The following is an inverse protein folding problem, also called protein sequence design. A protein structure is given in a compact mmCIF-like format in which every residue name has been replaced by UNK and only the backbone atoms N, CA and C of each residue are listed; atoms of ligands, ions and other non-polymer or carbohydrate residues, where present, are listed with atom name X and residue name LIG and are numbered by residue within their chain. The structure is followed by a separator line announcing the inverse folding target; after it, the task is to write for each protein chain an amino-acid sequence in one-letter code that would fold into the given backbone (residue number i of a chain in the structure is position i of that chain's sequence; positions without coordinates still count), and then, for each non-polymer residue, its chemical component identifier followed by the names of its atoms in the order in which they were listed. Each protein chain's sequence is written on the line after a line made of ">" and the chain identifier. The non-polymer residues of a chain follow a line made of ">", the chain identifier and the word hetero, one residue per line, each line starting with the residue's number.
data_IF_806212942256
#
_entry.id   IF_806212942256
#
_cell.length_a   1.000
_cell.length_b   1.000
_cell.length_c   1.000
_cell.angle_alpha   90.00
_cell.angle_beta   90.00
_cell.angle_gamma   90.00
#
_symmetry.space_group_name_H-M   'P 1'
#
loop_
_entity.id
_entity.type
_entity.pdbx_description
1 polymer ?
#
# COMPACT_ATOMS: atom_id res chain seq x y z
N UNK A 1 -32.49 -31.88 -5.81
CA UNK A 1 -31.59 -30.35 -6.29
C UNK A 1 -31.44 -30.14 -4.63
N UNK A 2 -30.56 -29.05 -4.28
CA UNK A 2 -29.94 -28.10 -3.05
C UNK A 2 -29.71 -27.11 -3.67
N UNK A 3 -31.16 -26.40 -3.64
CA UNK A 3 -30.99 -24.67 -4.19
C UNK A 3 -29.64 -24.08 -3.94
N UNK A 4 -29.56 -23.88 -2.19
CA UNK A 4 -29.02 -23.03 -1.68
C UNK A 4 -27.10 -23.40 -2.23
N UNK A 5 -27.14 -24.47 -2.56
CA UNK A 5 -25.83 -24.98 -2.97
C UNK A 5 -25.05 -24.68 -4.32
N UNK A 6 -26.66 -24.85 -5.05
CA UNK A 6 -26.30 -25.40 -6.37
C UNK A 6 -25.98 -26.94 -6.84
N UNK A 7 -26.75 -27.82 -6.23
CA UNK A 7 -26.01 -29.08 -6.24
C UNK A 7 -27.07 -29.95 -7.03
N UNK A 8 -27.09 -30.97 -8.14
CA UNK A 8 -28.33 -31.27 -8.92
C UNK A 8 -27.63 -32.62 -8.52
N UNK A 9 -28.21 -33.49 -8.73
CA UNK A 9 -28.10 -35.11 -9.14
C UNK A 9 -29.80 -35.62 -9.79
N UNK A 10 -28.66 -36.42 -10.91
CA UNK A 10 -29.99 -37.29 -11.65
C UNK A 10 -29.35 -38.39 -11.69
N UNK A 11 -30.86 -39.30 -12.04
CA UNK A 11 -31.23 -40.66 -12.08
C UNK A 11 -31.26 -40.91 -13.46
N UNK A 12 -30.68 -41.73 -14.17
CA UNK A 12 -30.85 -41.85 -15.60
C UNK A 12 -31.03 -43.33 -15.03
N UNK A 13 -31.99 -43.99 -15.94
CA UNK A 13 -32.27 -45.28 -16.30
C UNK A 13 -31.83 -45.94 -17.02
N UNK A 14 -30.79 -47.67 -17.52
CA UNK A 14 -30.17 -47.67 -18.27
C UNK A 14 -30.72 -49.33 -18.69
N UNK A 15 -31.12 -49.15 -20.08
CA UNK A 15 -31.72 -50.44 -20.69
C UNK A 15 -31.00 -51.81 -20.47
N UNK A 16 -31.50 -52.69 -19.19
CA UNK A 16 -30.76 -53.91 -19.02
C UNK A 16 -30.70 -54.83 -20.52
N UNK A 17 -31.83 -54.48 -21.53
CA UNK A 17 -31.73 -55.61 -22.61
C UNK A 17 -31.23 -55.05 -23.62
N UNK A 18 -30.38 -53.66 -23.75
CA UNK A 18 -29.78 -53.69 -25.12
C UNK A 18 -28.33 -54.82 -25.12
N UNK A 19 -27.57 -54.88 -26.15
CA UNK A 19 -26.80 -55.74 -26.39
C UNK A 19 -25.49 -55.34 -25.72
N UNK A 20 -25.45 -53.95 -25.48
CA UNK A 20 -24.64 -53.22 -24.74
C UNK A 20 -23.84 -53.44 -23.46
N UNK A 21 -25.05 -54.30 -23.26
CA UNK A 21 -25.28 -54.68 -21.42
C UNK A 21 -25.04 -55.81 -20.86
N UNK A 22 -23.80 -55.83 -20.05
CA UNK A 22 -23.11 -57.32 -19.43
C UNK A 22 -24.06 -57.25 -18.55
N UNK A 23 -25.15 -58.67 -18.66
CA UNK A 23 -25.95 -58.81 -17.28
C UNK A 23 -25.29 -59.26 -16.31
N UNK A 24 -24.33 -60.35 -16.74
CA UNK A 24 -23.57 -60.91 -15.84
C UNK A 24 -23.48 -59.91 -14.36
N UNK A 25 -22.16 -59.03 -14.93
CA UNK A 25 -21.35 -58.04 -14.68
C UNK A 25 -22.43 -57.01 -13.63
N UNK A 26 -23.85 -56.49 -14.15
CA UNK A 26 -25.19 -55.74 -14.01
C UNK A 26 -25.39 -56.79 -12.90
N UNK A 27 -25.54 -57.97 -12.45
CA UNK A 27 -26.12 -58.55 -11.62
C UNK A 27 -24.95 -58.77 -10.40
N UNK A 28 -23.78 -58.93 -10.60
CA UNK A 28 -22.79 -58.52 -9.30
C UNK A 28 -22.60 -57.50 -8.92
N UNK A 29 -22.81 -56.86 -9.19
CA UNK A 29 -22.74 -54.80 -8.59
C UNK A 29 -23.90 -54.68 -8.02
N UNK A 30 -25.42 -55.16 -8.96
CA UNK A 30 -26.53 -55.16 -7.92
C UNK A 30 -25.87 -55.87 -6.32
N UNK A 31 -25.72 -57.06 -6.64
CA UNK A 31 -25.38 -58.04 -5.49
C UNK A 31 -24.39 -57.85 -4.57
N UNK A 32 -23.75 -56.83 -4.60
CA UNK A 32 -22.15 -56.31 -3.91
C UNK A 32 -22.74 -55.02 -3.22
N UNK A 33 -23.91 -54.15 -3.81
CA UNK A 33 -24.03 -53.21 -3.35
C UNK A 33 -25.30 -53.45 -2.61
N UNK A 34 -26.42 -54.50 -2.90
CA UNK A 34 -27.46 -54.60 -1.76
C UNK A 34 -27.87 -55.61 -1.59
N UNK A 35 -27.05 -57.39 -2.35
CA UNK A 35 -27.12 -58.65 -1.39
C UNK A 35 -26.07 -58.46 -0.12
N UNK A 36 -26.71 -58.22 0.59
CA UNK A 36 -26.26 -58.58 2.43
C UNK A 36 -27.30 -58.43 3.80
N UNK A 37 -28.18 -59.31 3.91
CA UNK A 37 -28.92 -59.17 5.07
C UNK A 37 -28.80 -58.92 5.94
N UNK A 38 -29.14 -57.95 6.73
CA UNK A 38 -30.61 -58.09 7.83
C UNK A 38 -30.93 -56.44 7.11
N UNK A 39 -32.01 -56.44 7.11
CA UNK A 39 -33.28 -55.13 6.78
C UNK A 39 -33.84 -54.25 7.61
N UNK A 40 -32.84 -53.68 8.00
CA UNK A 40 -33.02 -52.74 9.57
C UNK A 40 -33.68 -51.63 8.92
N UNK A 41 -34.62 -51.44 9.35
CA UNK A 41 -35.88 -50.27 8.98
C UNK A 41 -35.87 -49.66 8.30
N UNK A 42 -35.09 -49.13 7.10
CA UNK A 42 -34.85 -47.51 6.85
C UNK A 42 -33.81 -47.36 5.49
N UNK A 43 -32.83 -48.68 5.36
CA UNK A 43 -31.87 -48.33 4.16
C UNK A 43 -32.64 -47.99 2.62
N UNK A 44 -32.56 -47.08 2.12
CA UNK A 44 -33.25 -47.17 0.74
C UNK A 44 -32.35 -48.09 0.14
N UNK A 45 -32.86 -49.35 -1.13
CA UNK A 45 -32.43 -49.90 -1.72
C UNK A 45 -31.56 -49.06 -2.95
N UNK A 46 -30.35 -49.28 -3.15
CA UNK A 46 -29.27 -48.66 -4.38
C UNK A 46 -30.34 -49.23 -5.75
N UNK A 47 -30.39 -50.31 -6.26
CA UNK A 47 -31.06 -50.47 -7.40
C UNK A 47 -32.47 -50.87 -7.00
N UNK A 48 -33.41 -51.01 -8.22
CA UNK A 48 -35.15 -51.03 -8.21
C UNK A 48 -34.78 -52.44 -8.21
N UNK A 49 -33.82 -53.29 -9.44
CA UNK A 49 -33.87 -54.37 -9.61
C UNK A 49 -32.66 -55.25 -8.84
N UNK A 50 -32.56 -56.32 -9.26
CA UNK A 50 -31.72 -57.32 -9.00
C UNK A 50 -30.03 -57.23 -10.06
N UNK A 51 -30.32 -55.81 -11.09
CA UNK A 51 -29.44 -55.67 -11.93
C UNK A 51 -28.99 -54.45 -11.83
N UNK A 52 -28.00 -53.54 -11.94
CA UNK A 52 -27.07 -52.41 -12.43
C UNK A 52 -28.44 -51.53 -13.42
N UNK A 53 -29.48 -51.21 -12.98
CA UNK A 53 -30.81 -50.73 -13.48
C UNK A 53 -31.30 -49.00 -13.91
N UNK A 54 -29.31 -48.40 -13.15
CA UNK A 54 -29.95 -46.72 -12.86
C UNK A 54 -28.10 -46.27 -13.08
N UNK A 55 -27.81 -45.34 -13.67
CA UNK A 55 -26.76 -44.45 -13.45
C UNK A 55 -27.07 -42.93 -12.83
N UNK A 56 -26.44 -42.59 -11.98
CA UNK A 56 -26.20 -41.25 -10.79
C UNK A 56 -25.33 -40.38 -11.82
N UNK A 57 -25.78 -39.18 -12.08
CA UNK A 57 -24.69 -38.30 -12.13
C UNK A 57 -24.91 -37.19 -11.05
N UNK A 58 -23.64 -36.79 -10.45
CA UNK A 58 -23.78 -35.84 -9.60
C UNK A 58 -23.24 -34.40 -10.22
N UNK A 59 -23.63 -33.85 -9.25
CA UNK A 59 -23.13 -31.89 -10.09
C UNK A 59 -21.61 -31.45 -9.79
N UNK A 60 -21.09 -30.76 -9.68
CA UNK A 60 -19.97 -30.02 -9.24
C UNK A 60 -20.20 -27.91 -9.84
N UNK A 61 -20.22 -27.42 -8.82
CA UNK A 61 -19.98 -26.33 -9.66
C UNK A 61 -18.88 -26.13 -10.13
N UNK A 62 -19.07 -24.89 -11.00
CA UNK A 62 -17.73 -24.91 -12.12
C UNK A 62 -17.11 -23.84 -10.81
N UNK A 63 -15.79 -23.89 -11.15
CA UNK A 63 -15.12 -22.61 -10.39
C UNK A 63 -15.31 -20.69 -10.64
N UNK A 64 -15.78 -20.85 -12.01
CA UNK A 64 -16.10 -19.36 -12.77
C UNK A 64 -17.46 -18.77 -12.04
N UNK A 65 -17.48 -17.66 -11.93
CA UNK A 65 -18.46 -16.79 -11.89
C UNK A 65 -19.52 -17.23 -12.80
N UNK A 66 -20.74 -17.54 -12.47
CA UNK A 66 -21.88 -17.36 -13.20
C UNK A 66 -22.16 -15.97 -13.65
N UNK A 67 -21.97 -14.88 -12.88
CA UNK A 67 -22.51 -13.46 -13.09
C UNK A 67 -22.20 -12.89 -13.92
N UNK A 68 -20.56 -13.64 -14.63
CA UNK A 68 -20.00 -12.71 -16.37
C UNK A 68 -21.15 -13.66 -17.55
N UNK A 69 -21.85 -14.58 -17.41
CA UNK A 69 -22.65 -15.17 -18.18
C UNK A 69 -23.70 -15.35 -18.40
N UNK A 70 -24.92 -15.28 -19.34
CA UNK A 70 -25.96 -14.97 -19.76
C UNK A 70 -26.04 -15.49 -21.08
N UNK A 71 -27.30 -16.54 -21.25
CA UNK A 71 -27.88 -17.28 -21.96
C UNK A 71 -28.79 -16.41 -22.96
N UNK A 72 -28.63 -16.50 -24.64
CA UNK A 72 -29.53 -15.43 -25.17
C UNK A 72 -30.67 -16.56 -26.39
N UNK A 73 -31.46 -15.80 -26.73
CA UNK A 73 -32.36 -16.64 -27.23
C UNK A 73 -32.79 -15.60 -28.55
N UNK A 74 -31.64 -16.28 -29.95
CA UNK A 74 -32.00 -15.45 -30.94
C UNK A 74 -33.38 -15.24 -31.55
N UNK A 75 -33.94 -14.62 -31.98
CA UNK A 75 -35.20 -14.23 -33.34
C UNK A 75 -34.90 -13.21 -34.50
N UNK A 76 -35.44 -13.34 -35.04
CA UNK A 76 -35.05 -12.57 -36.14
C UNK A 76 -34.98 -10.59 -35.90
N UNK A 77 -34.10 -10.22 -35.76
CA UNK A 77 -33.71 -8.88 -35.55
C UNK A 77 -34.10 -8.53 -34.23
N UNK A 78 -33.85 -9.45 -33.24
CA UNK A 78 -33.36 -9.57 -31.69
C UNK A 78 -32.98 -10.54 -31.04
N UNK A 79 -32.68 -10.02 -29.54
CA UNK A 79 -31.68 -10.88 -28.82
C UNK A 79 -32.09 -10.76 -27.69
N UNK A 80 -33.04 -11.92 -26.93
CA UNK A 80 -33.13 -12.01 -25.61
C UNK A 80 -31.91 -12.75 -24.36
N UNK A 81 -31.51 -11.81 -23.70
CA UNK A 81 -30.67 -12.20 -22.99
C UNK A 81 -31.05 -12.02 -21.45
N UNK A 82 -30.82 -13.30 -20.84
CA UNK A 82 -30.82 -14.11 -19.55
C UNK A 82 -29.85 -14.40 -18.80
N UNK A 83 -29.66 -13.69 -17.51
CA UNK A 83 -28.62 -14.11 -16.68
C UNK A 83 -28.56 -15.42 -15.98
N UNK A 84 -26.92 -16.27 -16.20
CA UNK A 84 -27.01 -17.42 -15.60
C UNK A 84 -27.22 -17.57 -14.11
N UNK A 85 -27.76 -18.36 -13.22
CA UNK A 85 -27.75 -18.34 -11.95
C UNK A 85 -26.19 -19.11 -11.55
N UNK A 86 -26.07 -19.92 -11.84
CA UNK A 86 -25.28 -21.45 -11.67
C UNK A 86 -24.99 -22.23 -13.03
N UNK A 87 -23.47 -22.37 -13.35
CA UNK A 87 -23.28 -23.00 -14.09
C UNK A 87 -22.55 -24.92 -13.67
N UNK A 88 -23.33 -25.80 -14.04
CA UNK A 88 -22.51 -26.71 -12.60
C UNK A 88 -22.47 -27.79 -14.73
N UNK A 89 -21.54 -28.55 -14.04
CA UNK A 89 -20.49 -29.97 -14.59
C UNK A 89 -21.65 -31.41 -14.05
N UNK A 90 -21.80 -31.63 -14.55
CA UNK A 90 -22.50 -33.25 -14.08
C UNK A 90 -21.73 -34.12 -14.55
N UNK A 91 -21.12 -35.10 -13.45
CA UNK A 91 -20.07 -36.71 -13.66
C UNK A 91 -20.54 -37.31 -13.47
N UNK A 92 -20.62 -38.42 -13.80
CA UNK A 92 -20.34 -39.96 -13.29
C UNK A 92 -20.36 -39.97 -11.60
N UNK A 93 -21.14 -40.44 -10.97
CA UNK A 93 -20.85 -41.10 -9.60
C UNK A 93 -21.26 -42.11 -9.75
N UNK A 94 -20.40 -42.95 -8.68
CA UNK A 94 -20.54 -44.44 -8.30
C UNK A 94 -20.67 -44.77 -6.78
N UNK A 95 -22.10 -43.96 -5.96
CA UNK A 95 -21.51 -44.46 -4.89
C UNK A 95 -21.76 -45.88 -4.53
N UNK A 96 -22.35 -47.03 -5.20
CA UNK A 96 -22.93 -48.39 -4.73
C UNK A 96 -21.49 -48.75 -4.58
N UNK A 97 -20.24 -48.81 -4.95
CA UNK A 97 -19.09 -48.72 -5.17
C UNK A 97 -18.65 -48.50 -3.27
N UNK A 98 -18.60 -47.44 -3.27
CA UNK A 98 -18.43 -46.90 -1.73
C UNK A 98 -18.87 -47.85 -0.92
N UNK A 99 -20.56 -47.96 -0.75
CA UNK A 99 -21.13 -48.72 -0.51
C UNK A 99 -21.04 -50.54 -0.17
N UNK A 100 -20.71 -51.05 -1.09
CA UNK A 100 -20.10 -52.47 -1.11
C UNK A 100 -18.86 -52.57 -0.14
N UNK A 101 -17.45 -51.37 -0.90
CA UNK A 101 -16.49 -51.41 0.05
C UNK A 101 -16.80 -51.01 1.49
N UNK A 102 -18.07 -50.50 2.39
CA UNK A 102 -17.99 -50.65 3.12
C UNK A 102 -18.35 -51.77 3.79
N UNK A 103 -19.15 -52.12 3.12
CA UNK A 103 -19.79 -53.23 3.48
C UNK A 103 -19.34 -54.52 3.79
N UNK A 104 -18.57 -54.63 2.68
CA UNK A 104 -17.24 -55.63 2.75
C UNK A 104 -16.15 -55.52 3.97
N UNK A 105 -15.74 -54.25 4.19
CA UNK A 105 -15.03 -54.05 5.62
C UNK A 105 -15.62 -54.08 6.73
N UNK A 106 -16.77 -54.04 6.34
CA UNK A 106 -17.84 -54.47 8.08
C UNK A 106 -17.98 -55.55 8.21
N UNK A 107 -18.29 -56.04 7.22
CA UNK A 107 -18.08 -57.98 7.03
C UNK A 107 -16.57 -58.66 7.28
N UNK A 108 -15.44 -57.83 7.01
CA UNK A 108 -14.50 -58.28 7.73
C UNK A 108 -14.44 -58.07 9.21
N UNK A 109 -14.43 -56.40 9.44
CA UNK A 109 -14.84 -56.15 11.06
C UNK A 109 -15.59 -57.00 11.88
N UNK A 110 -16.62 -57.64 11.43
CA UNK A 110 -17.53 -58.60 12.26
C UNK A 110 -17.25 -59.75 12.26
N UNK A 111 -16.36 -60.52 11.52
CA UNK A 111 -15.38 -61.39 11.65
C UNK A 111 -14.12 -61.68 12.32
N UNK A 112 -13.42 -59.82 12.56
CA UNK A 112 -12.54 -59.61 13.87
C UNK A 112 -13.19 -59.68 14.90
N UNK A 113 -14.44 -59.10 15.29
CA UNK A 113 -14.91 -58.45 16.14
C UNK A 113 -15.84 -60.09 16.85
N UNK A 114 -15.63 -60.79 16.35
CA UNK A 114 -16.28 -62.20 17.16
C UNK A 114 -14.75 -63.14 17.71
N UNK A 115 -13.72 -62.42 17.63
CA UNK A 115 -12.61 -62.67 18.39
C UNK A 115 -11.63 -62.22 19.45
N UNK A 116 -12.90 -61.07 19.47
CA UNK A 116 -12.21 -59.64 20.57
C UNK A 116 -12.80 -59.78 21.69
N UNK A 117 -12.39 -60.13 22.81
CA UNK A 117 -13.30 -59.82 24.03
C UNK A 117 -13.82 -58.21 24.87
N UNK A 118 -14.71 -58.12 24.12
CA UNK A 118 -15.22 -56.63 24.59
C UNK A 118 -14.61 -56.15 25.99
N UNK A 119 -13.77 -55.44 25.87
CA UNK A 119 -13.04 -54.18 26.93
C UNK A 119 -13.66 -53.05 27.28
N UNK A 120 -14.54 -52.92 28.38
CA UNK A 120 -15.42 -51.77 28.63
C UNK A 120 -14.48 -50.44 28.80
N UNK A 121 -14.89 -49.75 27.62
CA UNK A 121 -14.65 -48.35 27.69
C UNK A 121 -14.84 -47.42 28.41
N UNK A 122 -14.11 -46.83 29.75
CA UNK A 122 -14.83 -46.28 30.49
C UNK A 122 -15.21 -44.78 29.52
N UNK A 123 -16.65 -44.26 29.69
CA UNK A 123 -17.21 -43.06 29.37
C UNK A 123 -16.38 -41.90 29.64
N UNK A 124 -15.86 -41.27 29.45
CA UNK A 124 -15.39 -40.18 30.38
C UNK A 124 -16.47 -38.88 29.77
N UNK A 125 -17.23 -38.14 30.34
CA UNK A 125 -17.65 -37.32 30.22
C UNK A 125 -16.96 -35.43 29.78
N UNK A 126 -16.44 -35.37 28.60
CA UNK A 126 -15.62 -34.30 28.05
C UNK A 126 -16.64 -33.14 28.47
N UNK A 127 -16.94 -32.18 29.40
CA UNK A 127 -18.12 -30.85 29.63
C UNK A 127 -17.18 -29.98 28.45
N UNK A 128 -18.38 -29.75 27.74
CA UNK A 128 -17.80 -28.43 26.90
C UNK A 128 -17.28 -27.13 27.02
N UNK A 129 -16.44 -27.20 26.66
CA UNK A 129 -15.42 -25.99 27.03
C UNK A 129 -16.00 -25.06 25.78
N UNK A 130 -16.25 -23.81 26.61
CA UNK A 130 -16.99 -22.64 25.82
C UNK A 130 -15.74 -22.21 24.89
N UNK A 131 -16.12 -22.28 23.42
CA UNK A 131 -15.24 -22.28 22.55
C UNK A 131 -15.17 -20.35 22.54
N UNK A 132 -13.62 -19.78 22.03
CA UNK A 132 -13.91 -18.43 21.92
C UNK A 132 -13.94 -18.08 20.59
N UNK A 133 -14.37 -16.92 20.49
CA UNK A 133 -14.83 -16.18 19.22
C UNK A 133 -13.86 -16.31 18.15
N UNK A 134 -12.63 -16.22 18.45
CA UNK A 134 -11.57 -16.73 17.26
C UNK A 134 -11.67 -18.19 17.10
N UNK A 135 -11.76 -19.14 18.11
CA UNK A 135 -12.03 -20.31 17.67
C UNK A 135 -13.49 -20.84 16.81
N UNK A 136 -14.66 -20.19 17.44
CA UNK A 136 -15.63 -20.57 16.58
C UNK A 136 -15.42 -20.27 14.91
N UNK A 137 -14.78 -18.71 14.58
CA UNK A 137 -14.82 -17.88 13.34
C UNK A 137 -13.58 -19.03 12.47
N UNK A 138 -12.52 -19.32 13.20
CA UNK A 138 -11.93 -20.07 12.18
C UNK A 138 -12.52 -22.02 12.20
N UNK A 139 -13.03 -22.25 12.74
CA UNK A 139 -14.31 -23.57 12.80
C UNK A 139 -15.20 -23.00 11.93
N UNK A 140 -15.45 -22.28 11.78
CA UNK A 140 -16.66 -21.62 10.44
C UNK A 140 -16.23 -22.02 9.49
N UNK A 141 -14.85 -21.62 9.42
CA UNK A 141 -13.88 -21.61 7.91
C UNK A 141 -13.31 -22.83 7.42
N UNK A 142 -13.60 -24.26 8.50
CA UNK A 142 -13.06 -25.41 8.25
C UNK A 142 -13.90 -25.80 7.13
N UNK A 143 -12.91 -26.36 6.79
CA UNK A 143 -14.00 -27.47 5.25
C UNK A 143 -14.57 -28.57 5.85
N UNK A 144 -14.46 -29.27 7.42
CA UNK A 144 -15.09 -30.08 7.51
C UNK A 144 -16.59 -29.25 8.23
N UNK A 145 -17.12 -28.37 8.54
CA UNK A 145 -17.78 -27.59 9.32
C UNK A 145 -18.57 -26.87 7.87
N UNK A 146 -18.05 -26.41 6.70
CA UNK A 146 -18.62 -26.38 5.25
C UNK A 146 -19.55 -27.60 4.91
N UNK A 147 -18.87 -28.96 4.74
CA UNK A 147 -19.11 -29.42 3.90
C UNK A 147 -20.03 -30.19 5.17
N UNK A 148 -20.05 -30.45 6.41
CA UNK A 148 -21.24 -30.69 7.38
C UNK A 148 -22.74 -29.77 7.02
N UNK A 149 -22.06 -28.67 7.16
CA UNK A 149 -23.56 -27.43 6.84
C UNK A 149 -23.89 -27.63 5.04
N UNK A 150 -23.08 -28.06 4.20
CA UNK A 150 -23.32 -28.55 2.82
C UNK A 150 -24.43 -29.73 2.98
N UNK A 151 -24.03 -31.03 3.58
CA UNK A 151 -25.12 -31.80 3.91
C UNK A 151 -26.07 -32.08 4.55
N UNK A 152 -26.03 -30.88 5.32
CA UNK A 152 -27.01 -30.53 6.48
C UNK A 152 -28.66 -29.99 5.55
N UNK A 153 -28.25 -29.54 4.21
CA UNK A 153 -29.32 -28.90 3.26
C UNK A 153 -29.94 -29.87 3.09
N UNK A 154 -31.24 -30.48 2.91
CA UNK A 154 -32.21 -31.45 2.41
C UNK A 154 -32.57 -31.32 0.73
N UNK A 155 -32.19 -32.37 0.36
CA UNK A 155 -33.10 -32.54 -0.92
C UNK A 155 -34.26 -32.39 -1.59
N UNK A 156 -34.13 -31.67 -2.38
CA UNK A 156 -35.64 -31.33 -3.29
C UNK A 156 -35.95 -32.23 -4.48
N UNK A 157 -36.88 -32.89 -4.30
CA UNK A 157 -37.18 -33.86 -5.60
C UNK A 157 -37.84 -32.77 -6.63
N UNK A 158 -37.48 -33.11 -7.82
CA UNK A 158 -37.73 -32.00 -9.37
C UNK A 158 -38.12 -33.16 -9.92
N UNK A 159 -39.20 -32.58 -10.51
CA UNK A 159 -39.70 -33.55 -11.80
C UNK A 159 -38.77 -32.68 -13.36
N UNK A 160 -38.68 -34.10 -13.86
CA UNK A 160 -38.21 -33.90 -15.14
C UNK A 160 -38.86 -33.63 -16.04
N UNK A 161 -38.96 -32.80 -16.99
CA UNK A 161 -39.35 -32.42 -18.02
C UNK A 161 -38.69 -32.51 -19.03
N UNK A 162 -38.84 -33.66 -20.57
CA UNK A 162 -38.13 -33.85 -21.66
C UNK A 162 -38.37 -32.17 -22.89
N UNK A 163 -37.39 -32.46 -23.25
CA UNK A 163 -37.47 -31.37 -24.36
C UNK A 163 -38.28 -31.78 -25.46
N UNK A 164 -39.81 -30.39 -25.96
CA UNK A 164 -40.46 -30.28 -26.28
C UNK A 164 -41.52 -30.67 -25.90
N UNK A 165 -41.91 -30.94 -24.39
CA UNK A 165 -43.38 -31.36 -23.37
C UNK A 165 -43.42 -29.56 -23.55
N UNK A 166 -45.03 -29.50 -23.41
CA UNK A 166 -45.38 -28.39 -23.03
C UNK A 166 -45.11 -27.52 -21.78
N UNK A 167 -44.61 -27.87 -20.67
CA UNK A 167 -44.03 -27.26 -19.73
C UNK A 167 -42.97 -26.39 -20.33
N UNK A 168 -42.01 -27.38 -21.05
CA UNK A 168 -40.73 -26.68 -21.18
C UNK A 168 -40.66 -25.58 -22.35
N UNK A 169 -42.06 -26.02 -23.29
CA UNK A 169 -42.24 -24.40 -24.01
C UNK A 169 -42.70 -23.37 -23.31
N UNK A 170 -43.67 -23.75 -22.44
CA UNK A 170 -44.08 -22.38 -21.24
C UNK A 170 -42.83 -21.49 -20.44
N UNK A 171 -41.57 -22.60 -20.35
CA UNK A 171 -40.66 -22.36 -19.67
C UNK A 171 -40.15 -21.56 -20.61
N UNK A 172 -39.49 -21.73 -21.89
CA UNK A 172 -39.05 -20.98 -23.00
C UNK A 172 -39.51 -20.08 -23.19
N UNK A 173 -40.62 -19.59 -23.15
CA UNK A 173 -41.59 -18.46 -23.60
C UNK A 173 -40.70 -17.42 -22.72
N UNK A 174 -40.96 -17.83 -21.18
CA UNK A 174 -40.46 -16.81 -20.08
C UNK A 174 -39.03 -16.22 -20.15
N UNK A 175 -38.44 -16.57 -20.84
CA UNK A 175 -36.91 -16.36 -21.45
C UNK A 175 -36.91 -15.01 -22.50
N UNK A 176 -38.37 -14.47 -23.01
CA UNK A 176 -38.12 -13.69 -23.51
C UNK A 176 -38.96 -12.15 -22.79
N UNK A 177 -38.24 -11.36 -23.16
CA UNK A 177 -38.86 -9.69 -22.56
C UNK A 177 -40.00 -9.36 -23.42
N UNK A 178 -41.10 -9.25 -23.32
CA UNK A 178 -41.89 -8.65 -24.17
C UNK A 178 -42.24 -7.08 -24.36
N UNK A 179 -41.19 -6.11 -23.54
CA UNK A 179 -40.75 -5.04 -23.53
C UNK A 179 -39.89 -4.33 -24.04
N UNK A 180 -39.63 -4.68 -25.52
CA UNK A 180 -38.48 -3.92 -26.18
C UNK A 180 -37.94 -2.56 -26.33
N UNK A 181 -39.40 -1.79 -25.95
CA UNK A 181 -39.40 -0.78 -26.45
C UNK A 181 -38.82 0.82 -25.52
N UNK A 182 -38.15 0.19 -24.42
CA UNK A 182 -38.19 0.84 -23.43
C UNK A 182 -36.55 0.76 -22.59
N UNK A 183 -35.71 1.41 -22.57
CA UNK A 183 -34.01 1.59 -22.56
C UNK A 183 -34.34 2.00 -21.00
N UNK A 184 -34.31 0.75 -19.89
CA UNK A 184 -34.17 0.79 -18.42
C UNK A 184 -32.65 0.40 -18.32
N UNK A 185 -31.60 0.68 -19.06
CA UNK A 185 -30.23 0.57 -18.56
C UNK A 185 -29.80 1.17 -17.42
N UNK A 186 -29.14 0.90 -16.86
CA UNK A 186 -28.50 1.54 -16.12
C UNK A 186 -26.34 1.60 -16.23
N UNK A 187 -26.70 1.61 -17.27
CA UNK A 187 -25.22 1.70 -18.62
C UNK A 187 -24.53 3.04 -17.93
N UNK A 188 -23.08 2.89 -17.74
CA UNK A 188 -22.36 3.81 -17.67
C UNK A 188 -22.97 5.04 -19.07
N UNK A 189 -22.95 6.25 -18.77
CA UNK A 189 -23.60 7.02 -20.02
C UNK A 189 -22.06 7.51 -20.54
N UNK A 190 -20.66 7.81 -20.01
CA UNK A 190 -20.25 8.06 -21.00
C UNK A 190 -18.75 7.29 -20.64
N UNK A 191 -17.70 7.38 -21.70
CA UNK A 191 -16.23 6.38 -22.07
C UNK A 191 -15.49 6.19 -20.52
N UNK A 192 -15.49 7.48 -19.67
CA UNK A 192 -14.75 8.00 -18.49
C UNK A 192 -15.15 6.99 -17.46
N UNK A 193 -16.95 7.09 -17.64
CA UNK A 193 -17.67 6.51 -16.03
C UNK A 193 -17.63 5.16 -16.26
N UNK A 194 -17.55 4.67 -17.18
CA UNK A 194 -17.13 3.11 -17.77
C UNK A 194 -15.99 2.93 -16.79
N UNK A 195 -14.69 4.03 -17.18
CA UNK A 195 -13.20 3.63 -16.89
C UNK A 195 -13.07 3.61 -15.36
N UNK A 196 -14.20 4.30 -14.83
CA UNK A 196 -13.93 4.62 -13.36
C UNK A 196 -14.61 2.89 -12.45
N UNK A 197 -16.04 3.01 -13.04
CA UNK A 197 -16.61 1.89 -12.71
C UNK A 197 -15.56 0.44 -12.85
N UNK A 198 -14.76 0.16 -13.99
CA UNK A 198 -14.04 -0.71 -13.99
C UNK A 198 -12.67 -0.63 -13.24
N UNK A 199 -12.21 0.08 -12.74
CA UNK A 199 -11.18 0.41 -12.08
C UNK A 199 -11.11 0.77 -10.87
N UNK A 200 -11.10 -0.65 -9.69
CA UNK A 200 -11.15 -0.39 -8.65
C UNK A 200 -10.24 0.60 -7.36
N UNK A 201 -10.44 2.12 -7.64
CA UNK A 201 -9.62 2.52 -7.13
C UNK A 201 -8.70 1.91 -5.75
N UNK A 202 -7.47 1.28 -5.88
CA UNK A 202 -7.22 1.06 -4.30
C UNK A 202 -6.73 2.36 -3.22
N UNK A 203 -7.87 2.70 -2.79
CA UNK A 203 -8.11 4.13 -1.72
C UNK A 203 -7.41 3.93 -0.35
N UNK A 204 -7.02 2.36 -0.44
CA UNK A 204 -6.78 1.94 1.10
C UNK A 204 -5.49 1.67 1.10
N UNK A 205 -4.06 2.61 0.29
CA UNK A 205 -3.09 2.84 0.20
C UNK A 205 -3.34 4.14 1.29
N UNK A 206 -3.40 4.08 2.26
CA UNK A 206 -2.92 4.95 3.26
C UNK A 206 -1.64 4.29 3.53
N UNK A 207 -1.38 3.21 3.46
CA UNK A 207 0.38 3.05 3.60
C UNK A 207 1.00 4.03 2.79
N UNK A 208 1.42 5.30 3.27
CA UNK A 208 2.55 6.14 2.69
C UNK A 208 3.60 5.47 3.58
N UNK A 209 4.66 4.56 2.38
CA UNK A 209 5.57 4.16 2.78
C UNK A 209 6.54 5.40 3.44
N UNK A 210 6.64 5.28 4.98
CA UNK A 210 7.57 5.97 4.93
C UNK A 210 9.28 5.73 4.62
N UNK A 211 9.49 5.96 3.46
CA UNK A 211 10.81 5.94 2.87
C UNK A 211 10.55 6.28 1.29
N UNK A 212 9.82 6.45 0.81
CA UNK A 212 9.88 7.09 -0.47
C UNK A 212 8.65 8.92 -1.25
N UNK A 213 10.10 9.32 -0.46
CA UNK A 213 9.59 10.47 -0.64
C UNK A 213 8.69 11.17 -2.01
N UNK A 214 8.67 10.19 -2.91
CA UNK A 214 8.06 10.63 -4.11
C UNK A 214 6.57 9.96 -4.32
N UNK A 215 6.06 11.00 -4.62
CA UNK A 215 4.49 11.52 -4.63
C UNK A 215 4.34 11.27 -6.41
N UNK A 216 3.04 10.20 -6.61
CA UNK A 216 3.16 10.05 -8.25
C UNK A 216 2.32 11.25 -8.65
N UNK A 217 2.36 11.47 -9.77
CA UNK A 217 1.67 13.22 -10.35
C UNK A 217 0.51 12.81 -10.29
N UNK A 218 -0.20 11.64 -10.27
CA UNK A 218 -1.65 11.36 -10.35
C UNK A 218 -1.74 11.78 -8.82
N UNK A 219 -1.54 11.19 -7.36
CA UNK A 219 -1.59 11.58 -5.86
C UNK A 219 -1.67 13.26 -5.97
N UNK A 220 -0.36 13.45 -6.93
CA UNK A 220 -0.26 15.17 -6.91
C UNK A 220 -1.41 16.09 -6.97
N UNK A 221 -1.75 15.74 -8.20
CA UNK A 221 -2.86 16.89 -8.53
C UNK A 221 -4.52 16.29 -7.40
N UNK A 222 -4.33 15.45 -7.10
CA UNK A 222 -5.64 15.70 -6.17
C UNK A 222 -4.97 16.46 -4.64
N UNK A 223 -3.71 17.14 -4.54
CA UNK A 223 -3.30 17.95 -3.23
C UNK A 223 -4.10 19.20 -3.30
N UNK A 224 -4.23 20.02 -2.72
CA UNK A 224 -3.75 21.71 -2.56
C UNK A 224 -2.77 21.94 -3.11
N UNK A 225 -2.96 23.25 -4.08
CA UNK A 225 -1.66 23.60 -5.04
C UNK A 225 -0.82 24.17 -4.05
N UNK A 226 -0.77 24.08 -3.03
CA UNK A 226 0.57 24.39 -1.95
C UNK A 226 1.16 23.47 -1.46
N UNK A 227 0.36 22.58 -1.50
CA UNK A 227 0.91 21.23 -0.87
C UNK A 227 1.64 20.71 -2.04
N UNK A 228 0.81 20.84 -3.36
CA UNK A 228 1.54 20.40 -4.87
C UNK A 228 2.82 21.25 -4.29
N UNK A 229 3.16 22.35 -4.47
CA UNK A 229 4.38 23.30 -4.61
C UNK A 229 5.70 22.23 -3.67
N UNK A 230 5.07 22.35 -2.41
CA UNK A 230 5.99 21.57 -1.53
C UNK A 230 6.74 20.38 -1.99
N UNK A 231 5.73 19.57 -2.12
CA UNK A 231 5.75 18.41 -2.29
C UNK A 231 6.81 18.18 -4.03
N UNK A 232 6.69 18.81 -4.83
CA UNK A 232 7.70 18.92 -6.12
C UNK A 232 8.80 19.54 -5.49
N UNK A 233 8.67 20.82 -4.50
CA UNK A 233 10.50 21.34 -4.01
C UNK A 233 10.83 20.12 -3.35
N UNK A 234 10.48 19.61 -2.60
CA UNK A 234 10.65 18.00 -1.44
C UNK A 234 11.47 17.43 -2.30
N UNK A 235 10.97 17.03 -3.29
CA UNK A 235 11.52 15.93 -4.31
C UNK A 235 12.56 16.20 -5.08
N UNK A 236 12.45 17.87 -5.83
CA UNK A 236 13.22 18.25 -6.55
C UNK A 236 14.72 18.76 -6.13
N UNK A 237 14.17 19.63 -4.78
CA UNK A 237 15.33 20.39 -4.38
C UNK A 237 15.31 21.54 -5.25
N UNK A 238 15.83 21.82 -6.04
CA UNK A 238 16.27 22.99 -7.05
C UNK A 238 15.15 22.88 -8.43
N UNK A 239 14.60 23.79 -8.60
CA UNK A 239 14.00 24.07 -9.80
C UNK A 239 13.94 25.32 -10.55
N UNK A 240 13.51 25.97 -11.45
CA UNK A 240 13.31 27.03 -12.60
C UNK A 240 11.63 26.90 -12.02
N UNK A 241 11.48 28.29 -12.37
CA UNK A 241 9.70 28.54 -12.68
C UNK A 241 9.41 27.79 -13.73
N UNK A 242 9.92 27.80 -14.81
CA UNK A 242 8.97 27.12 -15.63
C UNK A 242 8.93 25.41 -15.49
N UNK A 243 9.74 24.88 -15.32
CA UNK A 243 9.70 23.48 -14.89
C UNK A 243 8.49 23.36 -13.71
N UNK A 244 8.59 23.97 -12.61
CA UNK A 244 7.32 24.28 -11.28
C UNK A 244 5.66 24.20 -12.23
N UNK A 245 5.77 25.06 -12.98
CA UNK A 245 4.81 25.48 -13.55
C UNK A 245 3.94 24.16 -14.09
N UNK A 246 5.36 24.05 -15.11
CA UNK A 246 5.00 22.56 -15.91
C UNK A 246 4.24 21.74 -14.51
N UNK A 247 4.45 21.16 -13.60
CA UNK A 247 4.25 19.99 -13.48
C UNK A 247 3.10 20.39 -12.47
N UNK A 248 2.45 21.28 -11.88
CA UNK A 248 1.58 22.01 -11.45
C UNK A 248 -0.10 22.24 -12.67
N UNK A 249 -1.02 21.90 -12.05
CA UNK A 249 -2.57 21.78 -12.79
C UNK A 249 -2.51 23.04 -13.94
N UNK A 250 -2.83 22.72 -14.94
CA UNK A 250 -2.95 24.18 -15.88
C UNK A 250 -3.93 24.73 -15.76
N UNK A 251 -3.53 25.90 -15.83
CA UNK A 251 -4.51 27.37 -15.20
C UNK A 251 -3.84 27.46 -13.73
N UNK A 252 -2.84 27.32 -13.18
CA UNK A 252 -2.39 27.81 -11.85
C UNK A 252 -1.88 28.90 -11.66
N UNK A 253 -2.54 30.19 -10.65
CA UNK A 253 -2.51 31.26 -10.72
C UNK A 253 -0.45 31.55 -10.63
N UNK A 254 -0.16 32.08 -11.50
CA UNK A 254 1.45 33.02 -11.54
C UNK A 254 1.70 33.25 -9.58
N UNK A 255 0.62 34.21 -9.85
CA UNK A 255 0.82 35.36 -8.77
C UNK A 255 1.06 34.28 -7.35
N UNK A 256 0.01 33.60 -7.38
CA UNK A 256 -0.13 33.33 -5.74
C UNK A 256 0.83 32.28 -5.77
N UNK A 257 1.25 31.38 -7.05
CA UNK A 257 2.66 30.49 -6.63
C UNK A 257 3.78 30.84 -6.44
N UNK A 258 4.56 32.00 -6.98
CA UNK A 258 4.98 33.11 -6.84
C UNK A 258 5.42 33.57 -5.41
N UNK A 259 3.88 33.99 -4.62
CA UNK A 259 3.75 34.19 -3.45
C UNK A 259 3.97 32.88 -2.29
N UNK A 260 3.31 31.69 -2.65
CA UNK A 260 3.68 30.56 -1.98
C UNK A 260 5.37 29.98 -1.87
N UNK A 261 5.91 30.20 -3.05
CA UNK A 261 7.08 29.89 -2.92
C UNK A 261 8.26 30.29 -1.89
N UNK A 262 7.78 31.98 -1.98
CA UNK A 262 8.99 32.75 -0.80
C UNK A 262 8.56 32.27 0.32
N UNK A 263 7.36 31.55 0.62
CA UNK A 263 7.19 30.64 1.95
C UNK A 263 8.13 29.87 2.29
N UNK A 264 8.33 28.72 1.26
CA UNK A 264 9.03 27.79 1.30
C UNK A 264 10.39 27.11 0.49
N UNK A 265 10.45 27.79 0.02
CA UNK A 265 11.69 28.24 -1.09
C UNK A 265 12.55 29.48 -0.88
N UNK A 266 13.96 29.63 -1.33
CA UNK A 266 14.82 30.67 -1.54
C UNK A 266 15.68 30.65 -3.08
N UNK A 267 15.60 32.00 -3.68
CA UNK A 267 15.83 32.00 -4.85
C UNK A 267 17.28 31.90 -4.58
N UNK A 268 18.37 31.43 -5.22
CA UNK A 268 19.52 31.19 -6.07
C UNK A 268 20.46 30.88 -7.35
N UNK A 269 20.68 31.99 -7.97
CA UNK A 269 20.82 31.76 -9.27
C UNK A 269 19.76 31.81 -10.69
N UNK A 270 18.85 32.69 -9.80
CA UNK A 270 17.46 32.89 -10.27
C UNK A 270 16.71 31.40 -10.37
N UNK A 271 17.14 30.92 -9.58
CA UNK A 271 16.20 29.36 -9.48
C UNK A 271 15.55 28.98 -7.86
N UNK A 272 14.84 28.48 -7.87
CA UNK A 272 14.20 27.95 -6.49
C UNK A 272 14.78 26.97 -6.10
N UNK A 273 15.05 27.35 -4.91
CA UNK A 273 15.56 26.54 -3.93
C UNK A 273 15.14 26.29 -2.53
N UNK A 274 14.80 24.63 -2.54
CA UNK A 274 13.51 24.50 -0.78
C UNK A 274 14.52 25.09 0.20
N UNK A 275 13.88 25.69 1.54
CA UNK A 275 13.93 26.08 2.35
C UNK A 275 14.81 24.44 3.49
N UNK A 276 15.92 25.17 4.04
CA UNK A 276 16.30 24.01 5.24
C UNK A 276 15.71 23.37 5.99
N UNK A 277 14.74 24.19 6.82
CA UNK A 277 13.86 23.91 7.50
C UNK A 277 12.38 22.75 6.66
N UNK A 278 12.04 23.30 5.42
CA UNK A 278 11.51 22.26 4.61
C UNK A 278 11.77 20.47 5.33
N UNK A 279 13.34 21.02 4.80
CA UNK A 279 13.69 19.46 4.33
C UNK A 279 14.09 19.21 6.00
N UNK A 280 14.65 19.07 7.11
CA UNK A 280 15.19 19.26 8.39
C UNK A 280 14.47 19.42 9.28
N UNK A 281 12.93 18.85 9.70
CA UNK A 281 12.30 19.51 10.64
C UNK A 281 13.72 19.44 11.65
N UNK A 282 12.81 20.23 13.00
CA UNK A 282 13.29 20.31 14.24
C UNK A 282 13.37 18.72 14.98
N UNK A 283 13.97 18.44 15.82
CA UNK A 283 14.28 17.46 16.17
C UNK A 283 15.00 16.15 15.00
N UNK A 284 14.89 16.20 14.19
CA UNK A 284 15.53 15.45 13.20
C UNK A 284 17.19 15.26 13.09
N UNK A 285 17.29 14.17 12.24
CA UNK A 285 18.88 13.73 12.17
C UNK A 285 18.55 13.13 10.76
N UNK A 286 20.13 13.71 10.52
CA UNK A 286 20.41 13.25 9.41
C UNK A 286 20.74 11.19 9.32
N UNK A 287 19.91 10.98 8.01
CA UNK A 287 19.28 9.62 7.81
C UNK A 287 21.14 8.59 8.09
N UNK A 288 22.31 9.47 7.31
CA UNK A 288 23.48 8.45 7.11
C UNK A 288 24.15 8.67 7.69
N UNK A 289 24.73 9.67 9.10
CA UNK A 289 25.47 9.94 10.01
C UNK A 289 25.07 10.24 11.31
N UNK A 290 23.42 10.57 11.73
CA UNK A 290 23.21 11.25 12.81
C UNK A 290 23.05 12.25 13.14
N UNK A 291 23.32 13.22 12.23
CA UNK A 291 23.85 14.35 12.35
C UNK A 291 22.76 15.01 12.95
N UNK A 292 22.34 16.43 13.60
CA UNK A 292 21.36 16.87 14.07
C UNK A 292 21.03 17.74 12.88
N UNK A 293 19.52 18.29 12.87
CA UNK A 293 18.73 18.28 11.72
C UNK A 293 19.19 20.40 11.70
N UNK A 294 19.41 21.06 13.03
CA UNK A 294 20.33 22.08 12.78
C UNK A 294 21.45 22.22 12.08
N UNK A 295 22.58 21.31 12.48
CA UNK A 295 23.44 21.72 12.02
C UNK A 295 23.83 21.50 10.87
N UNK A 296 23.19 20.23 10.14
CA UNK A 296 22.61 20.44 8.63
C UNK A 296 22.26 21.20 7.89
N UNK A 297 21.10 22.09 8.29
CA UNK A 297 20.36 23.50 8.03
C UNK A 297 21.25 24.57 8.38
N UNK A 298 21.87 24.65 9.04
CA UNK A 298 23.12 25.27 8.90
C UNK A 298 23.82 25.42 7.85
N UNK A 299 24.71 24.25 7.60
CA UNK A 299 25.91 23.80 6.49
C UNK A 299 24.84 24.31 5.58
N UNK A 300 23.65 23.37 4.74
CA UNK A 300 22.85 24.05 3.80
C UNK A 300 22.35 25.31 3.19
N UNK A 301 21.97 26.39 4.15
CA UNK A 301 22.17 27.63 4.23
C UNK A 301 23.66 27.85 3.86
N UNK A 302 24.53 27.66 4.30
CA UNK A 302 25.76 28.36 4.10
C UNK A 302 26.43 27.44 2.59
N UNK A 303 25.89 26.88 2.28
CA UNK A 303 26.08 26.36 0.78
C UNK A 303 25.00 26.91 -0.37
N UNK A 304 24.40 27.37 -0.04
CA UNK A 304 23.18 27.73 -1.06
C UNK A 304 24.14 29.51 -0.91
N UNK A 305 24.28 30.02 0.38
CA UNK A 305 24.89 31.75 -0.01
C UNK A 305 26.07 31.62 -0.33
N UNK A 306 26.81 30.11 -0.57
CA UNK A 306 28.20 30.09 -1.42
C UNK A 306 27.69 30.55 -2.82
N UNK A 307 26.28 29.65 -3.51
CA UNK A 307 26.13 29.74 -5.06
C UNK A 307 25.07 31.47 -4.89
N UNK A 308 24.81 31.62 -4.40
CA UNK A 308 24.58 33.09 -4.33
C UNK A 308 25.99 33.81 -5.08
N UNK A 309 27.31 33.76 -4.41
CA UNK A 309 28.59 34.60 -4.74
C UNK A 309 29.12 33.81 -5.95
N UNK A 310 29.38 32.27 -6.15
CA UNK A 310 30.17 31.91 -7.34
C UNK A 310 28.69 30.87 -8.21
N UNK A 311 29.20 30.32 -9.10
CA UNK A 311 28.38 29.09 -9.62
C UNK A 311 29.13 27.87 -9.31
N UNK A 312 30.32 27.84 -8.70
CA UNK A 312 31.41 26.81 -8.60
C UNK A 312 31.55 26.90 -7.17
N UNK A 313 31.84 25.67 -6.12
CA UNK A 313 31.77 25.53 -4.60
C UNK A 313 32.66 24.52 -4.92
N UNK A 314 34.08 25.08 -4.35
CA UNK A 314 35.01 23.47 -3.95
C UNK A 314 34.72 22.52 -2.84
N UNK A 315 34.91 21.65 -3.48
CA UNK A 315 34.46 20.56 -1.81
C UNK A 315 34.98 20.85 -0.59
N UNK A 316 36.63 20.50 -0.60
CA UNK A 316 37.48 20.75 0.34
C UNK A 316 37.00 22.38 0.95
N UNK A 317 37.55 23.13 0.52
CA UNK A 317 36.95 24.42 1.12
C UNK A 317 35.66 24.43 2.17
N UNK A 318 34.53 23.89 1.15
CA UNK A 318 33.16 24.04 2.26
C UNK A 318 33.27 22.97 3.22
N UNK A 319 33.81 21.67 3.26
CA UNK A 319 33.93 20.96 4.49
C UNK A 319 35.02 21.31 5.17
N UNK A 320 35.96 22.13 5.05
CA UNK A 320 36.98 22.42 5.92
C UNK A 320 35.63 23.43 6.86
N UNK A 321 35.16 24.14 6.39
CA UNK A 321 34.20 25.49 7.25
C UNK A 321 32.82 24.66 7.56
N UNK A 322 32.30 23.88 7.51
CA UNK A 322 31.03 23.44 8.17
C UNK A 322 31.75 22.27 8.93
N UNK A 323 32.37 21.39 8.81
CA UNK A 323 33.18 20.58 9.84
C UNK A 323 31.85 19.80 9.70
N UNK A 324 31.51 19.08 8.68
CA UNK A 324 30.53 17.84 8.53
C UNK A 324 31.23 16.47 8.26
N UNK A 325 30.63 15.46 8.67
CA UNK A 325 30.90 14.35 8.08
C UNK A 325 31.12 14.33 5.99
N UNK A 326 32.18 13.60 5.62
CA UNK A 326 32.05 13.50 4.38
C UNK A 326 31.07 13.18 3.75
N UNK A 327 30.22 12.44 3.75
CA UNK A 327 29.30 11.87 3.60
C UNK A 327 27.61 12.65 3.58
N UNK A 328 27.47 13.20 4.04
CA UNK A 328 26.70 14.70 4.84
C UNK A 328 27.09 15.77 3.35
N UNK A 329 28.59 16.40 3.28
CA UNK A 329 28.50 16.93 2.82
C UNK A 329 28.37 17.09 1.27
N UNK A 330 28.97 15.23 1.10
CA UNK A 330 28.18 14.82 -0.54
C UNK A 330 27.41 14.98 -0.97
N UNK A 331 26.33 14.74 0.23
CA UNK A 331 25.23 14.56 -0.33
C UNK A 331 24.10 16.02 0.17
N UNK A 332 24.69 17.13 0.86
CA UNK A 332 24.07 18.54 0.35
C UNK A 332 24.68 19.10 -0.78
N UNK A 333 26.02 18.59 -1.77
CA UNK A 333 26.20 18.96 -2.65
C UNK A 333 25.60 18.12 -3.81
N UNK A 334 24.93 16.85 -3.63
CA UNK A 334 24.33 16.24 -4.74
C UNK A 334 22.71 16.77 -4.80
N UNK A 335 22.50 16.89 -3.90
CA UNK A 335 20.81 17.80 -3.51
C UNK A 335 20.71 19.24 -4.99
N UNK A 336 21.94 20.29 -5.00
CA UNK A 336 22.05 21.17 -5.70
C UNK A 336 22.94 21.40 -6.45
N UNK A 337 24.03 20.91 -6.76
CA UNK A 337 24.93 20.44 -7.85
C UNK A 337 25.00 19.67 -8.51
N UNK A 338 26.03 19.49 -9.44
CA UNK A 338 26.90 18.72 -10.21
C UNK A 338 28.29 18.88 -10.63
N UNK A 339 28.86 17.18 -10.33
CA UNK A 339 30.69 17.64 -10.05
C UNK A 339 31.03 17.77 -11.30
N UNK A 340 32.01 18.81 -11.16
CA UNK A 340 33.16 19.46 -12.38
C UNK A 340 34.19 19.58 -12.10
N UNK A 341 35.27 19.08 -12.79
CA UNK A 341 36.81 19.07 -12.82
C UNK A 341 37.21 20.75 -11.41
N UNK A 342 36.57 21.50 -11.97
CA UNK A 342 37.13 22.82 -10.71
C UNK A 342 35.94 23.03 -9.66
N UNK A 343 35.54 22.07 -9.17
CA UNK A 343 34.39 21.57 -8.47
C UNK A 343 33.08 21.71 -8.57
N UNK A 344 31.99 21.40 -7.68
CA UNK A 344 30.79 21.69 -7.59
C UNK A 344 29.98 22.75 -8.66
N UNK A 345 29.58 22.74 -9.70
CA UNK A 345 28.91 23.46 -9.99
C UNK A 345 26.75 23.67 -9.79
N UNK A 346 26.50 25.01 -9.57
CA UNK A 346 24.76 24.96 -9.47
C UNK A 346 24.51 24.01 -10.46
N UNK A 347 23.47 23.25 -10.07
CA UNK A 347 22.57 22.27 -10.86
C UNK A 347 21.71 23.01 -11.91
N UNK A 348 21.31 23.71 -12.13
CA UNK A 348 20.73 24.80 -13.04
C UNK A 348 21.16 25.71 -13.96
N UNK A 349 20.84 26.08 -15.33
CA UNK A 349 21.07 27.45 -15.75
C UNK A 349 20.44 28.90 -15.24
N UNK A 350 21.35 29.75 -14.96
CA UNK A 350 20.75 30.84 -14.47
C UNK A 350 19.07 31.62 -15.42
N UNK A 351 18.12 31.19 -14.29
CA UNK A 351 16.73 31.48 -14.51
C UNK A 351 16.67 32.98 -14.74
N UNK A 352 17.12 33.70 -16.17
CA UNK A 352 17.09 35.46 -16.47
C UNK A 352 15.44 35.32 -16.63
N UNK A 353 14.78 34.69 -17.37
CA UNK A 353 13.32 34.76 -17.25
C UNK A 353 12.74 34.98 -16.66
N UNK A 354 12.92 34.14 -15.28
CA UNK A 354 12.51 34.63 -13.94
C UNK A 354 12.74 35.87 -13.44
N UNK A 355 13.60 36.58 -13.42
CA UNK A 355 14.95 37.42 -12.50
C UNK A 355 13.87 38.53 -13.50
N UNK A 356 14.09 38.54 -14.89
CA UNK A 356 13.63 39.49 -15.37
C UNK A 356 11.99 39.96 -15.42
N UNK A 357 10.97 39.27 -15.20
CA UNK A 357 10.01 39.02 -14.91
C UNK A 357 9.51 39.27 -13.64
N UNK A 358 10.22 38.86 -12.29
CA UNK A 358 9.71 39.28 -10.92
C UNK A 358 10.61 40.16 -10.65
N UNK A 359 11.19 40.98 -10.79
CA UNK A 359 12.51 42.40 -10.42
C UNK A 359 12.34 42.70 -8.59
N UNK A 360 11.03 42.62 -8.67
CA UNK A 360 10.53 43.03 -7.04
C UNK A 360 10.55 41.89 -5.32
N UNK A 361 10.43 40.64 -6.61
CA UNK A 361 10.44 39.14 -5.69
C UNK A 361 12.28 39.14 -5.94
N UNK A 362 13.51 39.05 -6.72
CA UNK A 362 14.52 38.92 -6.93
C UNK A 362 15.20 40.13 -5.99
N UNK A 363 14.28 41.46 -5.59
CA UNK A 363 15.04 42.36 -5.21
C UNK A 363 14.81 42.01 -3.19
N UNK A 364 13.63 41.57 -2.81
CA UNK A 364 13.13 41.01 -2.02
C UNK A 364 14.23 39.96 -1.52
N UNK A 365 14.61 38.96 -2.16
CA UNK A 365 14.99 37.97 -1.97
C UNK A 365 16.88 38.01 -1.63
N UNK A 366 17.01 39.27 -2.41
CA UNK A 366 18.77 39.71 -2.37
C UNK A 366 18.48 40.07 -0.79
N UNK A 367 17.50 40.86 -0.21
CA UNK A 367 17.51 41.13 0.71
C UNK A 367 17.49 40.28 2.33
N UNK A 368 16.86 39.45 1.90
CA UNK A 368 16.83 38.08 2.72
C UNK A 368 18.48 37.38 2.73
N UNK A 369 18.60 37.52 1.27
CA UNK A 369 19.96 36.61 1.72
C UNK A 369 21.15 37.74 2.26
N UNK A 370 21.57 39.14 2.35
CA UNK A 370 21.86 40.10 2.61
C UNK A 370 21.83 40.17 4.56
N UNK A 371 20.44 39.70 4.90
CA UNK A 371 20.36 39.36 6.12
C UNK A 371 20.54 37.85 6.78
N UNK A 372 20.71 37.26 6.16
CA UNK A 372 21.18 35.31 6.47
C UNK A 372 22.49 35.58 6.38
N UNK A 373 23.02 36.22 5.56
CA UNK A 373 24.56 36.79 5.20
C UNK A 373 25.20 37.11 6.28
N UNK A 374 24.69 37.96 7.12
CA UNK A 374 25.11 38.13 8.94
C UNK A 374 25.19 37.27 10.05
N UNK A 375 24.15 36.24 9.57
CA UNK A 375 23.95 35.12 10.66
C UNK A 375 25.13 34.29 10.26
N UNK A 376 25.21 34.01 9.10
CA UNK A 376 26.52 32.70 8.51
C UNK A 376 27.83 33.26 8.93
N UNK A 377 28.23 34.41 8.34
CA UNK A 377 29.09 35.03 8.85
C UNK A 377 29.57 34.98 10.61
N UNK A 378 28.93 35.16 11.25
CA UNK A 378 28.74 34.82 13.29
C UNK A 378 29.25 33.67 12.99
N UNK A 379 28.18 32.63 12.65
CA UNK A 379 28.25 30.86 12.81
C UNK A 379 29.63 30.64 12.74
N UNK A 380 29.89 30.87 10.96
CA UNK A 380 31.55 30.14 10.95
C UNK A 380 32.47 31.24 10.82
N UNK A 381 32.91 31.99 11.26
CA UNK A 381 34.07 32.95 11.46
C UNK A 381 34.15 33.22 9.87
N UNK A 382 33.49 33.54 9.25
CA UNK A 382 34.18 34.02 8.09
C UNK A 382 34.60 35.06 7.94
N UNK A 383 35.94 35.35 7.69
CA UNK A 383 36.80 36.61 7.63
C UNK A 383 36.07 37.44 6.48
N UNK A 384 35.95 38.12 7.27
CA UNK A 384 35.82 39.62 5.32
C UNK A 384 37.00 39.77 5.02
N UNK A 385 37.16 38.78 3.53
CA UNK A 385 38.50 38.80 2.70
C UNK A 385 37.90 40.38 1.60
N UNK A 386 37.79 41.62 2.26
CA UNK A 386 38.28 42.43 1.11
C UNK A 386 39.46 42.71 0.32
N UNK A 387 39.61 42.33 -1.14
CA UNK A 387 40.31 42.28 -2.18
C UNK A 387 41.51 43.66 -1.81
N UNK A 388 42.59 42.99 -1.28
CA UNK A 388 43.84 43.87 -1.96
C UNK A 388 43.71 43.94 -3.01
N UNK A 389 43.69 45.74 -3.47
CA UNK A 389 44.21 46.36 -4.71
C UNK A 389 44.97 46.08 -5.12
N UNK A 390 45.83 45.19 -6.20
CA UNK A 390 47.21 45.52 -6.71
C UNK A 390 46.88 47.32 -7.31
N UNK A 391 47.81 47.51 -6.98
CA UNK A 391 49.22 47.97 -8.19
C UNK A 391 48.84 48.45 -9.02
N UNK A 392 48.37 49.16 -9.61
CA UNK A 392 48.34 49.54 -11.26
C UNK A 392 49.04 51.34 -11.00
N UNK A 393 50.30 51.06 -11.89
CA UNK A 393 51.63 52.33 -11.71
C UNK A 393 50.50 53.36 -12.45
N UNK A 394 51.74 54.47 -12.00
CA UNK A 394 51.30 56.18 -12.56
C UNK A 394 52.33 56.83 -13.11
N UNK A 395 52.43 56.70 -13.86
CA UNK A 395 53.91 58.01 -14.14
C UNK A 395 53.76 59.08 -13.45
N UNK A 396 54.86 60.09 -13.51
CA UNK A 396 55.15 60.94 -12.26
C UNK A 396 55.16 61.96 -12.97
N UNK A 397 54.52 63.42 -12.64
CA UNK A 397 54.91 64.69 -12.78
C UNK A 397 54.06 66.02 -11.63
N UNK A 398 55.07 66.30 -10.92
CA UNK A 398 55.24 67.95 -10.68
C UNK A 398 54.00 68.59 -9.64
N UNK A 399 54.47 68.75 -8.48
CA UNK A 399 54.68 70.10 -7.98
C UNK A 399 53.21 70.98 -7.26
N UNK A 400 53.27 71.39 -6.34
CA UNK A 400 52.96 72.87 -5.40
C UNK A 400 51.43 72.44 -4.63
N UNK A 401 51.51 73.05 -3.84
CA UNK A 401 49.76 73.28 -2.71
C UNK A 401 50.12 73.11 -1.26
N UNK A 402 50.66 73.62 -1.27
CA UNK A 402 50.66 73.79 0.98
C UNK A 402 49.30 74.72 0.95
N UNK A 403 48.45 74.10 2.22
CA UNK A 403 47.93 75.30 3.12
C UNK A 403 47.15 74.43 4.16
N UNK A 404 47.43 74.36 5.50
CA UNK A 404 47.26 74.73 6.76
C UNK A 404 45.94 75.42 7.41
N UNK A 405 44.64 74.72 7.79
CA UNK A 405 44.11 75.61 9.04
C UNK A 405 43.50 74.53 9.81
N UNK A 406 43.82 73.67 10.97
CA UNK A 406 43.39 73.79 12.27
C UNK A 406 41.89 73.86 13.05
N UNK A 407 42.22 73.19 14.28
CA UNK A 407 40.97 72.45 15.05
C UNK A 407 40.14 73.77 16.25
N UNK A 408 39.01 73.95 16.02
CA UNK A 408 38.66 74.19 17.22
C UNK A 408 37.62 73.74 18.07
N UNK A 409 37.87 73.22 19.68
CA UNK A 409 36.84 72.65 20.17
C UNK A 409 35.87 73.86 20.86
N UNK A 410 34.37 73.15 20.37
CA UNK A 410 33.66 73.84 22.08
C UNK A 410 32.94 72.75 23.03
N UNK A 411 33.13 73.05 24.10
CA UNK A 411 32.22 72.50 25.27
C UNK A 411 31.44 73.93 25.53
N UNK A 412 30.36 72.57 26.24
CA UNK A 412 29.23 73.37 27.24
C UNK A 412 28.31 72.01 27.30
N UNK A 413 27.83 71.44 28.05
CA UNK A 413 27.10 71.67 29.60
C UNK A 413 25.77 72.58 29.41
N UNK A 414 24.54 72.00 30.18
CA UNK A 414 24.37 71.58 31.18
C UNK A 414 22.54 71.14 31.67
N UNK A 415 22.54 70.15 32.28
CA UNK A 415 21.62 69.59 33.28
C UNK A 415 20.06 70.11 32.97
N UNK A 416 18.54 69.41 33.73
CA UNK A 416 19.23 68.31 34.52
C UNK A 416 16.99 68.23 34.88
N UNK A 417 16.81 67.36 35.79
CA UNK A 417 15.48 66.86 36.40
C UNK A 417 15.31 65.57 35.61
N UNK A 418 14.42 64.73 36.14
CA UNK A 418 14.16 64.12 37.58
C UNK A 418 12.52 63.68 37.44
N UNK A 419 12.49 62.49 38.55
CA UNK A 419 11.28 62.37 39.10
C UNK A 419 11.01 60.85 38.08
N UNK A 420 11.32 59.25 39.38
CA UNK A 420 10.87 58.81 40.49
C UNK A 420 9.47 58.12 40.60
N UNK A 421 9.79 57.31 41.36
CA UNK A 421 8.86 55.82 41.64
C UNK A 421 9.05 54.31 41.14
N UNK A 422 9.76 53.84 42.13
CA UNK A 422 9.71 53.09 43.50
C UNK A 422 8.45 52.47 43.46
N UNK A 423 8.68 50.98 44.10
CA UNK A 423 8.13 50.19 45.30
C UNK A 423 8.15 48.88 44.32
N UNK A 424 9.16 47.39 45.40
CA UNK A 424 8.88 46.60 46.23
C UNK A 424 7.83 45.40 46.04
N UNK A 425 8.07 44.10 46.52
CA UNK A 425 8.78 43.81 46.86
C UNK A 425 8.99 42.45 47.80
N UNK A 426 9.76 41.49 47.45
CA UNK A 426 10.00 40.34 48.53
C UNK A 426 9.17 38.93 48.93
N UNK A 427 9.66 37.94 48.49
CA UNK A 427 9.73 36.70 49.04
C UNK A 427 8.50 35.85 49.79
N UNK A 428 8.43 34.73 49.55
CA UNK A 428 8.48 33.69 50.41
C UNK A 428 8.16 32.05 50.35
N UNK A 429 8.94 31.24 50.41
CA UNK A 429 8.89 29.56 50.87
C UNK A 429 7.73 28.73 50.73
N UNK A 430 7.73 27.40 50.76
CA UNK A 430 7.08 26.08 50.67
C UNK A 430 6.87 25.70 50.20
N UNK A 431 7.59 24.35 49.94
CA UNK A 431 7.38 22.30 50.61
C UNK A 431 6.00 22.15 50.00
N UNK A 432 5.64 21.46 49.16
CA UNK A 432 5.90 20.03 49.77
C UNK A 432 5.80 18.40 48.62
N UNK A 433 6.79 17.80 49.31
CA UNK A 433 6.49 16.37 49.12
C UNK A 433 5.31 15.83 49.42
N UNK A 434 4.83 14.37 49.09
CA UNK A 434 4.57 13.55 49.39
C UNK A 434 5.66 12.02 49.40
N UNK A 435 5.70 10.72 49.83
CA UNK A 435 6.82 9.64 50.35
C UNK A 435 6.34 8.16 50.05
N UNK A 436 7.48 7.62 49.53
CA UNK A 436 7.26 6.08 49.41
C UNK A 436 6.49 5.70 50.75
N UNK A 437 6.13 4.55 49.66
CA UNK A 437 5.41 3.72 50.62
C UNK A 437 6.12 1.98 49.74
N UNK A 438 6.91 1.05 50.79
CA UNK A 438 7.38 0.05 49.73
C UNK A 438 7.03 -1.28 50.77
N UNK A 439 6.85 -2.40 49.82
CA UNK A 439 7.52 -4.17 49.76
C UNK A 439 6.45 -4.64 49.16
N UNK A 440 6.98 -5.68 48.56
CA UNK A 440 7.76 -7.17 48.90
C UNK A 440 8.47 -7.54 47.60
N UNK A 441 9.40 -8.10 47.67
CA UNK A 441 9.56 -9.24 46.52
C UNK A 441 8.84 -10.84 46.57
N UNK A 442 8.87 -11.70 45.63
CA UNK A 442 10.34 -12.03 45.75
C UNK A 442 10.52 -12.45 44.16
N UNK A 443 12.13 -13.21 44.09
CA UNK A 443 12.53 -13.61 43.15
C UNK A 443 12.17 -15.39 42.84
N UNK A 444 12.01 -15.51 41.39
CA UNK A 444 12.72 -16.73 41.05
C UNK A 444 12.42 -17.00 39.53
N UNK A 445 13.68 -17.51 39.32
CA UNK A 445 13.52 -18.57 37.92
C UNK A 445 13.81 -18.48 36.55
N UNK A 446 14.61 -17.74 36.14
CA UNK A 446 15.06 -18.13 34.88
C UNK A 446 14.73 -19.72 34.07
N UNK A 447 14.38 -19.96 33.28
CA UNK A 447 14.15 -21.27 32.58
C UNK A 447 14.70 -21.08 31.10
N UNK A 448 15.80 -22.03 30.96
CA UNK A 448 16.33 -21.91 29.52
C UNK A 448 15.46 -22.62 28.45
N UNK A 449 15.00 -21.44 27.54
CA UNK A 449 14.44 -22.30 26.29
C UNK A 449 15.19 -22.78 25.26
N UNK A 450 15.31 -24.10 24.54
CA UNK A 450 15.96 -24.70 24.26
C UNK A 450 15.25 -24.08 22.44
N UNK A 451 16.52 -23.76 21.99
CA UNK A 451 16.49 -23.37 20.33
C UNK A 451 16.83 -24.72 19.46
N UNK A 452 15.53 -25.11 19.16
CA UNK A 452 15.48 -26.59 18.19
C UNK A 452 15.93 -25.83 16.69
N UNK A 453 16.98 -26.23 16.16
CA UNK A 453 17.42 -25.63 14.91
C UNK A 453 16.40 -26.37 13.97
N UNK A 454 15.98 -25.89 12.46
CA UNK A 454 15.20 -26.29 11.41
C UNK A 454 15.90 -26.03 10.38
N UNK A 455 16.59 -26.96 10.06
CA UNK A 455 17.53 -27.42 8.59
C UNK A 455 16.38 -27.07 7.51
N UNK A 456 16.50 -25.96 7.06
CA UNK A 456 15.94 -26.00 5.74
C UNK A 456 17.00 -26.37 4.63
N UNK A 457 16.02 -27.42 4.16
CA UNK A 457 16.73 -28.05 2.84
C UNK A 457 15.86 -27.40 1.45
N UNK A 458 17.01 -26.66 0.65
CA UNK A 458 17.17 -26.18 -0.86
C UNK A 458 16.72 -27.52 -1.80
N UNK A 459 16.64 -27.72 -2.26
CA UNK A 459 16.62 -28.22 -3.86
C UNK A 459 17.25 -27.37 -4.19
N UNK A 460 18.44 -28.83 -5.15
CA UNK A 460 19.49 -28.02 -6.28
C UNK A 460 18.99 -28.71 -7.67
N UNK A 461 18.83 -27.20 -8.44
CA UNK A 461 18.56 -27.66 -9.39
C UNK A 461 20.09 -28.00 -10.31
N UNK A 462 20.35 -28.76 -10.98
CA UNK A 462 21.81 -29.47 -11.42
C UNK A 462 21.24 -29.75 -13.28
N UNK A 463 21.35 -28.49 -13.76
CA UNK A 463 22.09 -28.44 -15.40
C UNK A 463 22.74 -29.41 -15.52
N UNK A 464 22.24 -30.43 -16.21
CA UNK A 464 23.06 -31.24 -17.43
C UNK A 464 23.18 -30.47 -18.76
N UNK A 465 24.51 -30.62 -19.47
CA UNK A 465 24.59 -30.09 -20.39
C UNK A 465 25.03 -31.34 -21.20
N UNK A 466 24.91 -31.20 -22.71
CA UNK A 466 25.83 -32.86 -23.51
C UNK A 466 25.61 -34.10 -23.71
N UNK A 467 25.34 -34.83 -24.24
CA UNK A 467 25.13 -34.10 -25.82
C UNK A 467 24.69 -35.74 -26.65
N UNK A 468 23.17 -35.55 -27.36
CA UNK A 468 24.14 -36.23 -29.05
C UNK A 468 23.13 -35.76 -30.06
#
# INVERSE_FOLDING_TARGET
>A
VKPKQHKVELEFALDTRNSSYDRLRGEQLAANADGGGDRTSGQKQTFNSSMMDKQLLTSTKSSSSAEAYAVGILRPGELHLSPVSAVLQMNPSFPYLDQSDKKAKAAEAAMEEDEEVDEPKAVTVRFAHQETDRAKRAREKSFRFIHQKQESEPWVEATFHNFGSELSGVERAMLICPQMDRDESELPKTLPDYFKDLVVDDTDTKTSTKGSREVSMHMLSKLPVQDQIKAVLMSAKVTNFAKLMAALPPKSDTSSVVRFLQQVALLVQGCWVVKSDVLYPKDSFSPKTGVPAETMSRARDFLMFLFTQSRVVVQTKFSDTVRLPVLDVKTLLEDMAKPTPDGWEFMLPYDRDFVLRYPDVVQRQKMLWEAKQQFLSKSFRLTRQEGQDALMQSPPASTKGRQQKKRVRSRTNSTASDGSGSDSGTMTNGKDAPSKVGSSGPSKAANAAKRLTKVSRTPNLSLEKAAH
#
